data_IF_006633921881
#
_entry.id   IF_006633921881
#
_cell.length_a   1.000
_cell.length_b   1.000
_cell.length_c   1.000
_cell.angle_alpha   90.00
_cell.angle_beta   90.00
_cell.angle_gamma   90.00
#
_symmetry.space_group_name_H-M   'P 1'
#
loop_
_entity.id
_entity.type
_entity.pdbx_description
1 polymer ?
#
# COMPACT_ATOMS: atom_id res chain seq x y z
N UNK A 1 46.96 8.33 18.35
CA UNK A 1 47.13 7.44 19.56
C UNK A 1 46.24 8.41 20.80
N UNK A 2 45.23 8.27 20.61
CA UNK A 2 43.96 7.17 20.89
C UNK A 2 42.48 7.86 20.12
N UNK A 3 42.09 6.72 19.46
CA UNK A 3 40.56 6.73 18.86
C UNK A 3 39.75 6.22 20.40
N UNK A 4 39.40 7.02 20.99
CA UNK A 4 38.70 6.77 21.92
C UNK A 4 37.25 5.91 21.62
N UNK A 5 37.37 5.13 20.77
CA UNK A 5 35.77 4.16 20.69
C UNK A 5 34.75 4.75 21.84
N UNK A 6 33.63 5.49 21.03
CA UNK A 6 32.51 5.49 22.09
C UNK A 6 31.83 3.92 21.97
N UNK A 7 31.95 2.78 22.44
CA UNK A 7 31.17 2.33 23.12
C UNK A 7 29.96 2.78 22.83
N UNK A 8 29.30 2.64 21.59
CA UNK A 8 27.83 2.85 21.55
C UNK A 8 27.50 1.19 22.04
N UNK A 9 27.15 1.13 22.98
CA UNK A 9 26.36 -0.14 24.18
C UNK A 9 25.05 0.07 23.08
N UNK A 10 24.52 -0.98 22.34
CA UNK A 10 22.78 -0.82 21.60
C UNK A 10 22.26 -0.84 22.84
N UNK A 11 21.54 0.34 23.29
CA UNK A 11 20.54 0.24 23.68
C UNK A 11 19.37 -0.63 23.13
N UNK A 12 18.73 -1.70 23.59
CA UNK A 12 17.97 -2.67 22.49
C UNK A 12 16.61 -1.58 22.40
N UNK A 13 16.72 -1.77 20.76
CA UNK A 13 15.18 -0.91 20.16
C UNK A 13 14.37 -1.56 21.01
N UNK A 14 13.63 -1.30 22.09
CA UNK A 14 12.34 -1.79 22.88
C UNK A 14 10.96 -1.53 21.52
N UNK A 15 11.15 -2.43 20.26
CA UNK A 15 10.37 -2.77 19.35
C UNK A 15 9.01 -2.47 20.34
N UNK A 16 8.02 -1.62 19.96
CA UNK A 16 6.50 -1.68 20.43
C UNK A 16 5.74 -2.63 20.11
N UNK A 17 5.79 -4.24 21.32
CA UNK A 17 5.20 -4.76 21.46
C UNK A 17 3.49 -5.06 20.49
N UNK A 18 2.91 -4.15 20.40
CA UNK A 18 1.95 -3.62 19.72
C UNK A 18 1.29 -4.09 18.78
N UNK A 19 2.42 -3.55 17.91
CA UNK A 19 2.56 -3.91 16.42
C UNK A 19 2.68 -5.99 16.16
N UNK A 20 3.22 -6.44 16.70
CA UNK A 20 3.29 -7.64 16.75
C UNK A 20 1.71 -8.50 16.61
N UNK A 21 1.22 -7.71 17.68
CA UNK A 21 -0.18 -8.73 17.99
C UNK A 21 -1.50 -8.03 16.32
N UNK A 22 -1.26 -7.02 16.11
CA UNK A 22 -2.30 -6.79 14.92
C UNK A 22 -1.75 -7.75 14.00
N UNK A 23 -0.03 -8.02 13.82
CA UNK A 23 -0.01 -8.49 12.31
C UNK A 23 -0.51 -10.29 12.23
N UNK A 24 -0.58 -10.69 13.50
CA UNK A 24 -1.80 -11.75 13.66
C UNK A 24 -2.93 -11.52 13.41
N UNK A 25 -3.52 -10.79 14.30
CA UNK A 25 -5.16 -10.20 14.29
C UNK A 25 -5.71 -10.35 12.95
N UNK A 26 -4.66 -9.89 11.97
CA UNK A 26 -4.80 -9.37 10.60
C UNK A 26 -5.62 -11.22 10.05
N UNK A 27 -4.28 -11.90 9.97
CA UNK A 27 -4.43 -13.09 8.94
C UNK A 27 -5.89 -13.93 10.02
N UNK A 28 -5.31 -13.90 11.01
CA UNK A 28 -6.57 -14.76 12.53
C UNK A 28 -8.06 -14.29 11.84
N UNK A 29 -8.25 -12.92 12.15
CA UNK A 29 -9.78 -12.50 11.25
C UNK A 29 -9.87 -12.72 9.59
N UNK A 30 -9.26 -12.76 9.08
CA UNK A 30 -9.44 -12.90 7.52
C UNK A 30 -9.66 -14.50 7.09
N UNK A 31 -8.94 -15.95 7.98
CA UNK A 31 -9.40 -17.08 8.09
C UNK A 31 -10.30 -17.45 8.67
N UNK A 32 -10.70 -16.60 9.74
CA UNK A 32 -11.84 -16.69 10.54
C UNK A 32 -13.49 -16.42 9.60
N UNK A 33 -13.13 -15.19 9.29
CA UNK A 33 -14.30 -14.95 7.81
C UNK A 33 -14.71 -15.74 6.78
N UNK A 34 -13.34 -16.03 6.37
CA UNK A 34 -13.64 -16.98 4.94
C UNK A 34 -14.20 -18.26 5.81
N UNK A 35 -14.19 -19.13 6.78
CA UNK A 35 -14.50 -20.34 7.56
C UNK A 35 -15.63 -20.15 7.84
N UNK A 36 -15.70 -19.08 8.48
CA UNK A 36 -16.97 -18.82 9.83
C UNK A 36 -18.41 -17.96 9.24
N UNK A 37 -18.12 -17.34 8.29
CA UNK A 37 -19.14 -15.70 7.80
C UNK A 37 -19.41 -16.08 6.36
N UNK A 38 -20.61 -16.44 5.96
CA UNK A 38 -20.98 -16.75 4.57
C UNK A 38 -22.09 -15.27 4.66
N UNK A 39 -21.81 -14.08 3.97
CA UNK A 39 -22.10 -13.15 3.73
C UNK A 39 -23.99 -13.30 2.70
N UNK A 40 -23.42 -14.10 1.79
CA UNK A 40 -24.17 -14.33 0.91
C UNK A 40 -24.38 -15.90 0.11
N UNK A 41 -24.80 -16.49 0.37
CA UNK A 41 -24.81 -18.30 -0.40
C UNK A 41 -24.48 -18.25 -1.29
N UNK A 42 -25.22 -17.14 -2.22
CA UNK A 42 -25.07 -17.03 -3.81
C UNK A 42 -23.60 -16.82 -4.55
N UNK A 43 -23.24 -16.13 -3.41
CA UNK A 43 -21.87 -15.36 -4.24
C UNK A 43 -20.60 -15.27 -3.20
N UNK A 44 -20.34 -16.07 -3.16
CA UNK A 44 -18.95 -16.44 -2.24
C UNK A 44 -18.01 -15.46 -2.59
N UNK A 45 -18.06 -14.38 -3.58
CA UNK A 45 -17.06 -13.17 -3.59
C UNK A 45 -17.14 -12.61 -2.53
N UNK A 46 -18.37 -12.09 -2.16
CA UNK A 46 -18.56 -10.65 -0.95
C UNK A 46 -17.86 -11.15 -0.03
N UNK A 47 -17.89 -12.63 0.27
CA UNK A 47 -17.30 -12.62 1.73
C UNK A 47 -15.98 -12.11 1.36
N UNK A 48 -14.95 -12.85 0.71
CA UNK A 48 -13.83 -12.97 0.50
C UNK A 48 -12.97 -11.23 -0.01
N UNK A 49 -14.17 -10.48 -0.59
CA UNK A 49 -13.72 -8.97 -0.65
C UNK A 49 -14.29 -8.44 0.89
N UNK A 50 -15.18 -8.51 1.11
CA UNK A 50 -15.28 -8.22 2.81
C UNK A 50 -14.13 -8.59 3.67
N UNK A 51 -13.56 -10.04 3.56
CA UNK A 51 -12.42 -10.22 4.29
C UNK A 51 -11.30 -9.33 3.94
N UNK A 52 -11.11 -9.05 2.57
CA UNK A 52 -10.06 -8.38 2.59
C UNK A 52 -9.95 -6.69 2.89
N UNK A 53 -11.54 -5.98 3.35
CA UNK A 53 -11.43 -4.63 3.39
C UNK A 53 -11.44 -5.24 4.59
N UNK A 54 -12.19 -5.93 5.30
CA UNK A 54 -11.60 -6.22 7.16
C UNK A 54 -10.51 -6.38 7.37
N UNK A 55 -9.75 -7.48 6.62
CA UNK A 55 -8.02 -7.50 6.78
C UNK A 55 -6.99 -5.94 6.64
N UNK A 56 -7.43 -5.10 5.59
CA UNK A 56 -6.86 -3.95 5.90
C UNK A 56 -7.12 -2.93 6.97
N UNK A 57 -8.44 -2.60 7.02
CA UNK A 57 -8.81 -2.30 7.85
C UNK A 57 -8.11 -2.32 9.65
N UNK A 58 -8.19 -3.27 10.08
CA UNK A 58 -7.60 -3.83 11.01
C UNK A 58 -6.16 -3.23 10.97
N UNK A 59 -5.28 -3.92 9.83
CA UNK A 59 -3.60 -3.65 9.26
C UNK A 59 -3.24 -2.13 9.64
N UNK A 60 -4.76 -0.85 9.81
CA UNK A 60 -4.44 0.11 9.35
C UNK A 60 -4.73 0.69 10.54
N UNK A 61 -5.49 0.21 11.75
CA UNK A 61 -6.06 0.50 13.02
C UNK A 61 -4.95 0.58 13.97
N UNK A 62 -3.95 -0.93 13.45
CA UNK A 62 -3.44 -1.47 14.50
C UNK A 62 -1.62 -1.13 14.03
N UNK A 63 -1.29 -0.42 12.54
CA UNK A 63 -0.29 0.26 12.06
C UNK A 63 0.91 -1.04 12.30
N UNK A 64 0.51 -1.84 12.12
CA UNK A 64 1.23 -3.34 12.27
C UNK A 64 2.12 -3.77 11.03
N UNK A 65 1.68 -2.44 9.65
CA UNK A 65 2.66 -2.78 8.24
C UNK A 65 2.47 -1.28 7.82
N UNK A 66 3.59 -0.47 7.02
CA UNK A 66 3.15 0.93 6.77
C UNK A 66 2.05 0.60 5.56
N UNK A 67 1.49 2.08 5.57
CA UNK A 67 0.07 2.04 5.15
C UNK A 67 0.42 1.50 3.64
N UNK A 68 1.14 2.17 3.46
CA UNK A 68 1.67 1.62 1.54
C UNK A 68 2.11 0.60 1.47
N UNK A 69 2.54 -0.78 2.12
CA UNK A 69 2.54 -1.96 2.08
C UNK A 69 1.34 -2.61 2.30
N UNK A 70 0.07 -2.26 3.19
CA UNK A 70 -0.76 -2.08 3.34
C UNK A 70 -2.00 -2.26 2.00
N UNK A 71 -1.79 -0.98 1.52
CA UNK A 71 -2.40 -0.03 0.12
C UNK A 71 -2.19 -1.47 -1.12
N UNK A 72 -0.90 -1.97 -1.26
CA UNK A 72 -0.13 -3.67 -1.83
C UNK A 72 -1.10 -4.67 -2.05
N UNK A 73 -1.32 -4.60 -0.63
CA UNK A 73 -2.20 -5.80 -0.11
C UNK A 73 -3.03 -6.71 -1.54
N UNK A 74 -4.42 -5.74 -1.87
CA UNK A 74 -5.35 -5.75 -2.96
C UNK A 74 -4.35 -6.82 -3.71
N UNK A 75 -3.49 -6.25 -4.63
CA UNK A 75 -2.78 -6.45 -5.83
C UNK A 75 -2.17 -8.00 -5.98
N UNK A 76 -1.93 -8.31 -4.80
CA UNK A 76 -1.90 -9.83 -4.31
C UNK A 76 -2.70 -11.10 -3.85
N UNK A 77 -3.32 -10.12 -3.12
CA UNK A 77 -5.03 -11.38 -2.43
C UNK A 77 -5.90 -11.20 -3.63
N UNK A 78 -6.46 -10.59 -4.09
CA UNK A 78 -7.48 -10.36 -5.40
C UNK A 78 -7.00 -11.19 -5.97
N UNK A 79 -5.62 -11.25 -7.20
CA UNK A 79 -5.88 -12.45 -7.70
C UNK A 79 -5.91 -13.90 -7.31
N UNK A 80 -5.02 -14.10 -6.13
CA UNK A 80 -4.93 -14.97 -5.39
C UNK A 80 -6.13 -15.73 -4.68
N UNK A 81 -7.55 -14.86 -4.43
CA UNK A 81 -8.61 -15.10 -4.05
C UNK A 81 -9.41 -15.50 -5.27
N UNK A 82 -9.10 -15.13 -6.49
CA UNK A 82 -9.09 -15.27 -8.00
C UNK A 82 -10.58 -14.69 -8.27
N UNK A 83 -10.79 -13.14 -7.08
CA UNK A 83 -12.03 -11.79 -7.60
C UNK A 83 -11.56 -11.46 -8.77
N UNK A 84 -10.24 -11.44 -9.23
CA UNK A 84 -10.16 -10.37 -10.85
C UNK A 84 -10.46 -11.39 -11.80
N UNK A 85 -10.03 -12.96 -11.81
CA UNK A 85 -10.74 -13.83 -12.40
C UNK A 85 -11.80 -13.63 -13.45
N UNK A 86 -13.01 -13.55 -12.40
CA UNK A 86 -14.03 -13.41 -12.76
C UNK A 86 -14.65 -12.23 -13.11
N UNK A 87 -14.13 -11.35 -14.11
CA UNK A 87 -14.08 -10.00 -14.18
C UNK A 87 -13.70 -10.02 -16.04
N UNK A 88 -12.70 -10.66 -16.60
CA UNK A 88 -12.15 -10.81 -17.49
C UNK A 88 -12.26 -12.28 -18.26
N UNK A 89 -12.95 -12.96 -18.43
CA UNK A 89 -13.09 -14.16 -19.71
C UNK A 89 -13.64 -12.76 -21.46
N UNK A 90 -12.74 -12.66 -22.14
CA UNK A 90 -13.68 -12.81 -23.23
C UNK A 90 -15.06 -13.37 -23.47
N UNK A 91 -15.89 -12.26 -24.17
CA UNK A 91 -17.49 -12.54 -24.22
C UNK A 91 -17.66 -13.85 -24.51
N UNK A 92 -17.50 -14.84 -24.48
CA UNK A 92 -17.47 -16.35 -25.63
C UNK A 92 -18.09 -17.21 -24.66
N UNK A 93 -17.30 -17.55 -23.50
CA UNK A 93 -17.46 -18.65 -22.53
C UNK A 93 -18.04 -18.81 -21.46
N UNK A 94 -18.67 -19.45 -20.94
CA UNK A 94 -19.38 -19.44 -19.58
C UNK A 94 -18.88 -19.02 -18.52
N UNK A 95 -19.33 -18.27 -17.39
CA UNK A 95 -18.89 -17.97 -16.36
C UNK A 95 -19.01 -19.35 -15.43
N UNK A 96 -18.35 -20.34 -15.21
CA UNK A 96 -18.47 -21.72 -14.63
C UNK A 96 -17.96 -20.89 -12.75
N UNK A 97 -18.84 -20.47 -11.92
CA UNK A 97 -18.79 -19.88 -11.27
C UNK A 97 -17.98 -21.24 -9.85
N UNK A 98 -17.87 -22.62 -10.16
CA UNK A 98 -17.61 -23.63 -9.53
C UNK A 98 -16.03 -23.51 -9.53
N UNK A 99 -15.21 -23.13 -10.65
CA UNK A 99 -14.10 -23.23 -11.31
C UNK A 99 -13.02 -21.85 -10.28
N UNK A 100 -14.21 -20.78 -9.72
CA UNK A 100 -13.21 -19.72 -8.80
C UNK A 100 -12.92 -20.49 -7.18
N UNK A 101 -12.51 -21.58 -7.15
CA UNK A 101 -11.42 -21.68 -6.23
C UNK A 101 -9.60 -21.73 -6.28
N UNK A 102 -9.36 -22.13 -4.88
CA UNK A 102 -7.89 -21.77 -5.47
C UNK A 102 -7.09 -23.00 -6.12
N UNK A 103 -7.57 -24.30 -7.00
CA UNK A 103 -7.24 -25.46 -7.65
C UNK A 103 -6.42 -25.30 -8.81
N UNK A 104 -6.79 -23.97 -9.48
CA UNK A 104 -6.09 -23.93 -11.24
C UNK A 104 -4.76 -23.11 -10.57
N UNK A 105 -4.33 -22.84 -9.53
CA UNK A 105 -3.45 -22.43 -9.29
C UNK A 105 -2.69 -20.65 -9.83
N UNK A 106 -1.86 -20.06 -9.55
CA UNK A 106 -1.54 -19.14 -10.30
C UNK A 106 -0.68 -19.55 -11.70
N UNK A 107 -1.26 -19.53 -12.48
CA UNK A 107 -0.64 -19.49 -13.89
C UNK A 107 0.17 -18.02 -14.55
N UNK A 108 1.49 -18.77 -15.33
CA UNK A 108 2.14 -18.01 -16.66
C UNK A 108 1.39 -17.18 -16.90
N UNK A 109 -0.07 -17.37 -17.56
CA UNK A 109 -0.84 -16.36 -18.40
C UNK A 109 -1.40 -15.23 -17.31
N UNK A 110 -1.70 -15.42 -16.36
CA UNK A 110 -2.72 -14.83 -15.32
C UNK A 110 -1.82 -13.27 -14.84
N UNK A 111 -0.57 -13.62 -15.56
CA UNK A 111 0.42 -12.17 -15.51
C UNK A 111 0.23 -10.92 -16.42
N UNK A 112 0.03 -11.44 -17.83
CA UNK A 112 -0.19 -11.34 -18.70
C UNK A 112 -1.54 -9.85 -18.28
N UNK A 113 -2.37 -10.66 -17.87
CA UNK A 113 -3.76 -10.04 -17.48
C UNK A 113 -3.81 -9.57 -16.16
N UNK A 114 -2.66 -9.91 -15.04
CA UNK A 114 -2.76 -8.71 -14.07
C UNK A 114 -2.05 -7.58 -14.12
N UNK A 115 -0.97 -7.90 -14.93
CA UNK A 115 0.01 -6.80 -14.94
C UNK A 115 -0.55 -5.03 -15.75
N UNK A 116 -1.16 -5.09 -17.01
CA UNK A 116 -1.94 -4.04 -17.39
C UNK A 116 -2.91 -3.58 -16.62
N UNK A 117 -4.11 -4.30 -15.88
CA UNK A 117 -4.97 -4.00 -15.15
C UNK A 117 -4.52 -2.97 -13.89
N UNK A 118 -3.48 -3.94 -13.31
CA UNK A 118 -3.13 -3.13 -12.27
C UNK A 118 -2.25 -2.00 -12.47
N UNK A 119 -1.28 -1.84 -13.16
CA UNK A 119 -0.55 -0.74 -13.92
C UNK A 119 -1.44 0.51 -13.95
N UNK A 120 -2.91 0.17 -14.54
CA UNK A 120 -3.43 1.36 -15.07
C UNK A 120 -3.98 2.20 -13.79
N UNK A 121 -4.42 1.51 -12.53
CA UNK A 121 -5.09 1.74 -11.41
C UNK A 121 -4.08 1.76 -10.39
N UNK A 122 -2.83 2.30 -10.53
CA UNK A 122 -1.79 2.47 -9.68
C UNK A 122 -0.84 3.97 -10.76
N UNK A 123 -0.94 3.31 -12.35
CA UNK A 123 -0.52 4.93 -12.76
C UNK A 123 -1.93 6.12 -12.93
N UNK A 124 -2.55 6.23 -11.93
CA UNK A 124 -3.25 7.12 -12.28
C UNK A 124 -2.83 8.95 -11.84
N UNK A 125 -3.36 9.75 -12.59
CA UNK A 125 -2.93 10.95 -13.22
C UNK A 125 -2.80 11.74 -11.67
N UNK A 126 -3.70 11.37 -10.87
CA UNK A 126 -2.99 12.26 -9.57
C UNK A 126 -2.60 12.04 -8.96
N UNK A 127 -2.04 10.37 -9.09
CA UNK A 127 -0.68 10.26 -8.30
C UNK A 127 0.40 10.59 -8.80
N UNK A 128 0.57 10.87 -9.85
CA UNK A 128 1.50 11.09 -11.09
C UNK A 128 1.96 12.55 -10.51
N UNK A 129 0.79 13.56 -10.41
CA UNK A 129 0.46 14.61 -10.26
C UNK A 129 1.59 14.87 -8.92
N UNK A 130 1.06 14.43 -8.20
CA UNK A 130 1.37 13.90 -7.01
C UNK A 130 3.24 14.19 -6.56
N UNK A 131 3.69 12.94 -7.34
CA UNK A 131 4.85 12.51 -6.78
C UNK A 131 5.34 13.60 -7.71
N UNK A 132 4.81 14.04 -9.69
CA UNK A 132 5.99 15.61 -10.17
C UNK A 132 5.95 16.50 -9.12
N UNK A 133 5.05 16.60 -7.98
CA UNK A 133 4.88 17.90 -7.54
C UNK A 133 6.09 17.92 -6.12
N UNK A 134 6.44 16.73 -5.25
CA UNK A 134 7.06 16.22 -4.38
C UNK A 134 8.69 16.26 -5.20
N UNK A 135 8.77 16.06 -6.61
CA UNK A 135 9.99 16.29 -7.22
C UNK A 135 10.12 17.48 -7.54
N UNK A 136 9.62 18.27 -7.67
CA UNK A 136 9.33 19.65 -8.12
C UNK A 136 9.79 20.66 -6.48
N UNK A 137 9.64 20.02 -5.39
CA UNK A 137 9.47 20.77 -4.01
C UNK A 137 10.96 20.24 -3.35
N UNK A 138 11.36 18.83 -3.87
CA UNK A 138 12.71 18.68 -3.66
C UNK A 138 13.48 19.21 -4.00
N UNK A 139 13.89 19.48 -5.21
CA UNK A 139 13.90 20.73 -6.81
C UNK A 139 14.54 21.73 -6.05
N UNK A 140 13.18 22.64 -5.22
CA UNK A 140 13.20 23.98 -4.88
C UNK A 140 14.24 23.91 -3.52
N UNK A 141 14.24 22.95 -2.86
CA UNK A 141 14.66 22.74 -1.54
C UNK A 141 16.27 22.58 -1.92
N UNK A 142 16.91 22.03 -2.69
CA UNK A 142 17.88 21.89 -2.97
C UNK A 142 18.90 23.04 -2.95
N UNK A 143 18.08 24.01 -3.71
CA UNK A 143 18.53 25.50 -4.66
C UNK A 143 18.36 25.84 -3.33
N UNK A 144 18.32 26.04 -2.02
CA UNK A 144 18.00 26.93 -1.04
C UNK A 144 17.39 28.31 -1.54
N UNK A 145 16.33 28.17 -2.85
CA UNK A 145 15.30 29.12 -3.48
C UNK A 145 14.57 29.58 -2.10
N UNK A 146 13.94 28.76 -1.61
CA UNK A 146 13.49 29.45 -0.15
C UNK A 146 14.36 30.94 1.24
N UNK A 147 15.61 30.40 1.08
CA UNK A 147 16.72 30.81 1.83
C UNK A 147 16.89 31.94 1.25
N UNK A 148 17.13 31.78 0.50
CA UNK A 148 18.11 32.99 -0.85
C UNK A 148 16.48 33.82 -0.83
N UNK A 149 15.35 33.96 -1.22
CA UNK A 149 14.16 35.05 -1.68
C UNK A 149 14.07 35.14 -0.02
N UNK A 150 14.00 34.72 1.23
CA UNK A 150 14.05 35.11 2.33
C UNK A 150 14.89 36.45 3.15
N UNK A 151 16.34 35.86 2.70
CA UNK A 151 17.64 37.04 2.65
C UNK A 151 17.31 37.92 2.11
N UNK A 152 16.93 37.63 0.45
CA UNK A 152 17.08 38.57 -0.13
C UNK A 152 15.88 40.00 0.13
N UNK A 153 14.36 39.04 0.94
CA UNK A 153 13.50 40.51 1.17
C UNK A 153 13.82 41.28 2.43
N UNK A 154 14.15 40.56 3.26
CA UNK A 154 15.04 41.27 4.48
C UNK A 154 16.11 42.18 4.49
N UNK A 155 16.53 41.75 3.66
CA UNK A 155 17.57 42.92 3.31
C UNK A 155 16.93 44.51 2.58
N UNK A 156 16.18 44.01 1.29
CA UNK A 156 15.43 44.73 0.85
C UNK A 156 14.84 45.92 1.98
N UNK A 157 14.20 45.54 2.66
CA UNK A 157 13.46 46.59 3.95
C UNK A 157 14.41 47.08 4.69
N UNK A 158 15.51 46.69 4.04
CA UNK A 158 16.57 47.79 5.71
C UNK A 158 17.26 48.76 5.21
N UNK A 159 16.85 48.96 3.61
CA UNK A 159 17.30 50.32 2.98
C UNK A 159 16.22 51.65 3.25
N UNK A 160 16.94 52.76 4.17
CA UNK A 160 16.04 53.65 4.35
C UNK A 160 15.86 54.23 2.86
N UNK A 161 14.45 54.30 3.19
CA UNK A 161 13.67 55.35 1.54
C UNK A 161 14.67 56.70 2.17
N UNK A 162 14.92 57.34 1.11
CA UNK A 162 15.79 58.75 0.95
C UNK A 162 14.51 59.73 1.54
#
# INVERSE_FOLDING_TARGET
MTDSASTETGEPIVVPTRSKVGLWLGPIVFLFMLLFVDLDPNNPLVTRMAAIILLMAIWWITEAIPLSATALLPIVLFPLMGIMRGRELPAGNRIDLETATFVDGFSARDFDIIFPNVANQYMDWIILLFMGGFIVAVAVEKWNLHKKHCIAHITNHRRPTP
#
